data_IF_831032223301
#
_entry.id   IF_831032223301
#
_cell.length_a   1.000
_cell.length_b   1.000
_cell.length_c   1.000
_cell.angle_alpha   90.00
_cell.angle_beta   90.00
_cell.angle_gamma   90.00
#
_symmetry.space_group_name_H-M   'P 1'
#
loop_
_entity.id
_entity.type
_entity.pdbx_description
1 polymer ?
#
# COMPACT_ATOMS: atom_id res chain seq x y z
N UNK A 1 5.01 -24.78 -54.59
CA UNK A 1 5.29 -23.12 -55.13
C UNK A 1 5.34 -22.19 -54.36
N UNK A 2 7.17 -21.86 -54.28
CA UNK A 2 7.11 -20.83 -53.83
C UNK A 2 7.38 -19.83 -54.77
N UNK A 3 6.78 -18.08 -55.21
CA UNK A 3 8.05 -17.51 -54.56
C UNK A 3 8.57 -16.65 -53.62
N UNK A 4 9.55 -16.57 -53.17
CA UNK A 4 10.74 -15.03 -53.13
C UNK A 4 10.13 -13.95 -53.11
N UNK A 5 10.25 -12.29 -52.23
CA UNK A 5 10.48 -11.67 -52.97
C UNK A 5 11.49 -10.78 -51.98
N UNK A 6 12.73 -10.14 -52.56
CA UNK A 6 13.69 -9.52 -51.84
C UNK A 6 13.42 -8.05 -51.17
N UNK A 7 13.94 -6.93 -50.27
CA UNK A 7 13.79 -5.98 -49.85
C UNK A 7 14.45 -5.27 -50.77
N UNK A 8 14.51 -3.74 -51.50
CA UNK A 8 15.13 -3.01 -51.86
C UNK A 8 16.24 -1.95 -50.70
N UNK A 9 17.31 -2.21 -51.23
CA UNK A 9 18.27 -1.35 -50.91
C UNK A 9 18.13 0.46 -51.15
N UNK A 10 18.14 0.88 -50.11
CA UNK A 10 18.05 2.36 -50.22
C UNK A 10 19.19 3.37 -49.71
N UNK A 11 19.71 3.65 -50.77
CA UNK A 11 21.07 4.63 -50.39
C UNK A 11 21.16 5.72 -49.63
N UNK A 12 22.76 5.53 -49.11
CA UNK A 12 23.56 6.98 -48.54
C UNK A 12 23.29 7.91 -49.60
N UNK A 13 22.78 9.43 -49.01
CA UNK A 13 23.03 10.43 -49.57
C UNK A 13 23.92 12.06 -48.76
N UNK A 14 24.76 11.62 -48.91
CA UNK A 14 25.92 12.49 -48.20
C UNK A 14 25.23 14.23 -48.97
N UNK A 15 25.32 15.00 -47.56
CA UNK A 15 25.36 16.29 -48.61
C UNK A 15 26.07 17.39 -47.55
N UNK A 16 26.81 18.02 -48.07
CA UNK A 16 27.67 19.08 -47.43
C UNK A 16 27.69 20.38 -46.92
N UNK A 17 28.05 20.41 -45.80
CA UNK A 17 28.38 21.80 -44.69
C UNK A 17 27.85 23.01 -45.83
N UNK A 18 27.48 23.57 -44.84
CA UNK A 18 27.49 25.41 -44.78
C UNK A 18 27.41 25.85 -43.28
N UNK A 19 28.57 26.88 -42.96
CA UNK A 19 29.00 27.12 -41.68
C UNK A 19 28.14 28.74 -41.74
N UNK A 20 27.39 28.94 -41.00
CA UNK A 20 26.43 30.03 -40.29
C UNK A 20 26.95 29.98 -38.79
N UNK A 21 27.76 31.37 -38.80
CA UNK A 21 27.63 31.97 -37.53
C UNK A 21 27.16 32.51 -36.78
N UNK A 22 26.54 32.67 -35.55
CA UNK A 22 26.20 33.61 -34.47
C UNK A 22 24.78 33.28 -34.07
N UNK A 23 24.65 33.11 -32.77
CA UNK A 23 22.89 33.34 -31.86
C UNK A 23 23.54 32.93 -30.79
N UNK A 24 24.21 33.01 -29.81
CA UNK A 24 23.98 32.80 -28.55
C UNK A 24 22.56 32.97 -28.00
N UNK A 25 21.76 32.19 -27.94
CA UNK A 25 20.42 32.29 -27.22
C UNK A 25 20.73 31.37 -25.89
N UNK A 26 21.21 31.94 -25.04
CA UNK A 26 20.62 30.97 -23.75
C UNK A 26 19.28 30.91 -23.18
N UNK A 27 18.64 29.40 -23.61
CA UNK A 27 17.93 29.13 -23.12
C UNK A 27 17.98 28.71 -21.85
N UNK A 28 17.88 29.15 -20.74
CA UNK A 28 17.80 28.81 -19.29
C UNK A 28 16.93 27.91 -18.97
N UNK A 29 16.91 26.43 -19.06
CA UNK A 29 16.53 25.24 -18.89
C UNK A 29 16.38 25.21 -17.15
N UNK A 30 14.84 26.23 -16.59
CA UNK A 30 14.42 26.18 -15.39
C UNK A 30 14.35 24.85 -15.32
N UNK A 31 14.98 24.05 -14.66
CA UNK A 31 14.84 23.02 -14.27
C UNK A 31 14.18 23.00 -12.94
N UNK A 32 12.51 22.07 -13.43
CA UNK A 32 11.66 22.29 -12.16
C UNK A 32 12.55 21.41 -11.12
N UNK A 33 12.40 21.80 -9.99
CA UNK A 33 13.06 20.81 -8.63
C UNK A 33 11.66 19.32 -8.96
N UNK A 34 12.40 18.32 -9.30
CA UNK A 34 11.83 17.23 -9.52
C UNK A 34 11.20 16.55 -7.57
N UNK A 35 10.24 16.98 -7.26
CA UNK A 35 9.38 16.45 -6.15
C UNK A 35 10.31 14.99 -5.98
N UNK A 36 10.89 14.99 -5.01
CA UNK A 36 11.44 13.60 -4.81
C UNK A 36 10.15 13.01 -3.76
N UNK A 37 10.30 11.77 -4.17
CA UNK A 37 8.94 11.57 -3.89
C UNK A 37 9.38 10.49 -2.47
N UNK A 38 9.30 10.68 -1.55
CA UNK A 38 9.81 10.08 0.10
C UNK A 38 9.32 8.58 -0.27
N UNK A 39 10.50 8.00 0.09
CA UNK A 39 10.53 5.96 0.01
C UNK A 39 9.44 6.11 1.03
N UNK A 40 8.58 4.74 0.94
CA UNK A 40 7.60 4.64 1.92
C UNK A 40 8.30 4.02 2.91
N UNK A 41 7.82 4.32 4.29
CA UNK A 41 7.85 3.95 5.15
C UNK A 41 8.15 2.46 5.53
N UNK A 42 9.33 2.04 6.25
CA UNK A 42 10.00 0.32 6.02
C UNK A 42 8.89 -0.34 7.16
N UNK A 43 8.33 -1.43 6.48
CA UNK A 43 7.17 -2.36 7.09
C UNK A 43 8.60 -2.99 7.68
N UNK A 44 8.03 -3.32 9.39
CA UNK A 44 8.19 -3.84 10.60
C UNK A 44 8.18 -5.30 10.20
N UNK A 45 9.02 -5.76 10.90
CA UNK A 45 9.02 -7.58 10.65
C UNK A 45 8.03 -8.02 11.58
N UNK A 46 7.09 -7.83 11.72
CA UNK A 46 5.39 -8.18 12.77
C UNK A 46 5.32 -9.28 13.32
N UNK A 47 6.61 -10.56 11.93
CA UNK A 47 6.83 -11.69 12.31
C UNK A 47 7.36 -12.21 13.89
N UNK A 48 8.05 -11.06 14.15
CA UNK A 48 9.24 -11.06 15.48
C UNK A 48 8.24 -10.70 16.32
N UNK A 49 7.32 -9.97 16.54
CA UNK A 49 6.81 -9.87 17.18
C UNK A 49 6.00 -10.84 18.27
N UNK A 50 5.72 -10.71 19.48
CA UNK A 50 4.84 -11.64 20.31
C UNK A 50 3.00 -11.80 19.91
N UNK A 51 2.93 -12.62 20.10
CA UNK A 51 1.15 -12.70 19.60
C UNK A 51 0.40 -12.74 20.58
N UNK A 52 -0.43 -11.45 20.75
CA UNK A 52 -1.64 -10.81 21.69
C UNK A 52 -2.70 -12.33 21.67
N UNK A 53 -3.40 -12.58 23.04
CA UNK A 53 -3.94 -13.62 22.80
C UNK A 53 -5.39 -12.93 22.08
N UNK A 54 -5.59 -13.75 21.32
CA UNK A 54 -6.88 -13.49 20.38
C UNK A 54 -8.51 -13.21 20.60
N UNK A 55 -8.47 -14.08 22.09
CA UNK A 55 -9.83 -13.41 22.83
C UNK A 55 -10.36 -12.32 23.65
N UNK A 56 -8.73 -11.55 23.43
CA UNK A 56 -8.84 -10.32 24.33
C UNK A 56 -9.27 -9.27 23.85
N UNK A 57 -9.30 -9.96 21.92
CA UNK A 57 -9.93 -8.63 20.83
C UNK A 57 -11.02 -9.51 20.23
N UNK A 58 -12.12 -10.39 20.70
CA UNK A 58 -12.77 -10.61 20.24
C UNK A 58 -14.64 -9.95 20.64
N UNK A 59 -14.95 -9.74 19.49
CA UNK A 59 -15.95 -8.42 19.47
C UNK A 59 -17.00 -8.96 18.21
N UNK A 60 -18.60 -8.19 18.25
CA UNK A 60 -19.70 -8.99 17.84
C UNK A 60 -19.78 -10.35 17.72
N UNK A 61 -20.15 -10.56 19.13
CA UNK A 61 -20.77 -12.01 19.12
C UNK A 61 -19.44 -13.34 19.00
N UNK A 62 -18.00 -12.93 18.50
CA UNK A 62 -17.16 -13.44 18.75
C UNK A 62 -16.62 -13.62 16.80
N UNK A 63 -17.77 -13.28 16.11
CA UNK A 63 -17.33 -12.70 14.97
C UNK A 63 -15.98 -12.07 14.39
N UNK A 64 -15.54 -10.87 14.81
CA UNK A 64 -14.32 -10.09 14.34
C UNK A 64 -13.29 -10.41 15.68
N UNK A 65 -12.31 -10.35 15.15
CA UNK A 65 -10.76 -10.08 16.48
C UNK A 65 -11.20 -8.58 15.50
N UNK A 66 -11.02 -7.23 16.75
CA UNK A 66 -11.01 -5.50 16.49
C UNK A 66 -10.16 -5.48 17.42
N UNK A 67 -9.15 -4.40 16.81
CA UNK A 67 -7.95 -3.35 17.27
C UNK A 67 -7.78 -2.32 16.89
N UNK A 68 -7.60 -1.92 18.03
CA UNK A 68 -7.57 0.12 17.56
C UNK A 68 -5.72 -0.19 17.32
N UNK A 69 -5.07 0.79 16.26
CA UNK A 69 -3.72 1.30 16.14
C UNK A 69 -3.45 2.65 15.93
N UNK A 70 -4.03 3.25 15.54
CA UNK A 70 -3.84 5.36 15.28
C UNK A 70 -4.56 5.79 15.57
N UNK A 71 -4.92 6.83 15.80
CA UNK A 71 -5.94 7.45 16.60
C UNK A 71 -7.05 7.10 15.58
N UNK A 72 -8.06 6.63 16.39
CA UNK A 72 -9.65 6.67 15.31
C UNK A 72 -9.85 5.50 14.38
N UNK A 73 -8.25 4.96 14.46
CA UNK A 73 -8.46 3.85 13.03
C UNK A 73 -8.68 2.34 13.76
N UNK A 74 -9.91 1.81 13.24
CA UNK A 74 -10.06 0.56 13.97
C UNK A 74 -9.37 -0.69 12.78
N UNK A 75 -9.45 -1.76 13.29
CA UNK A 75 -8.48 -2.94 12.32
C UNK A 75 -9.15 -3.86 12.78
N UNK A 76 -10.04 -5.18 11.61
CA UNK A 76 -10.76 -5.76 12.05
C UNK A 76 -10.00 -7.24 11.54
N UNK A 77 -9.89 -8.43 11.85
CA UNK A 77 -9.84 -9.38 10.95
C UNK A 77 -11.41 -10.54 10.85
N UNK A 78 -11.92 -10.77 10.47
CA UNK A 78 -12.96 -11.25 10.29
C UNK A 78 -12.95 -12.76 9.92
N UNK A 79 -13.50 -13.54 11.16
CA UNK A 79 -13.17 -14.95 11.14
C UNK A 79 -14.20 -16.12 10.75
N UNK A 80 -15.36 -15.17 10.03
CA UNK A 80 -16.11 -15.84 8.98
C UNK A 80 -15.45 -15.94 7.62
N UNK A 81 -15.75 -14.91 6.77
CA UNK A 81 -14.86 -14.39 5.69
C UNK A 81 -13.75 -14.68 5.47
N UNK A 82 -12.94 -14.72 6.60
CA UNK A 82 -11.18 -14.33 6.36
C UNK A 82 -10.97 -12.96 6.07
N UNK A 83 -11.48 -12.38 5.44
CA UNK A 83 -11.40 -11.26 5.63
C UNK A 83 -10.48 -10.10 6.55
N UNK A 84 -10.00 -8.89 6.05
CA UNK A 84 -9.23 -8.24 6.86
C UNK A 84 -9.34 -6.94 6.74
N UNK A 85 -8.78 -6.40 7.55
CA UNK A 85 -8.55 -4.69 7.20
C UNK A 85 -8.23 -3.75 7.97
N UNK A 86 -8.66 -2.43 7.69
CA UNK A 86 -8.58 -1.43 8.38
C UNK A 86 -9.49 -0.10 8.03
N UNK A 87 -10.49 0.88 8.77
CA UNK A 87 -10.70 1.70 8.56
C UNK A 87 -10.76 3.27 9.78
N UNK A 88 -11.41 4.06 9.37
CA UNK A 88 -11.34 5.57 9.86
C UNK A 88 -10.70 6.67 9.67
N UNK A 89 -10.12 7.63 10.20
CA UNK A 89 -9.24 9.00 9.31
C UNK A 89 -8.11 7.87 9.47
N UNK A 90 -7.73 7.53 8.23
CA UNK A 90 -6.34 6.67 7.71
C UNK A 90 -5.20 7.95 7.43
N UNK A 91 -4.35 8.48 8.08
CA UNK A 91 -3.52 9.51 8.18
C UNK A 91 -2.70 9.25 6.90
N UNK A 92 -2.57 10.53 5.85
CA UNK A 92 -2.37 10.62 4.41
C UNK A 92 -2.37 8.95 3.24
N UNK A 93 -3.81 8.83 4.00
CA UNK A 93 -4.23 8.05 3.08
C UNK A 93 -4.12 7.86 1.47
N UNK A 94 -3.89 7.04 0.45
CA UNK A 94 -4.19 7.53 -1.08
C UNK A 94 -5.27 7.99 -1.01
N UNK A 95 -5.54 8.64 -2.39
CA UNK A 95 -6.82 9.62 -2.14
C UNK A 95 -7.89 9.92 -1.07
N UNK A 96 -7.41 10.27 0.50
CA UNK A 96 -8.02 10.91 0.97
C UNK A 96 -8.68 9.05 1.69
N UNK A 97 -8.25 8.09 0.94
CA UNK A 97 -9.07 7.13 1.40
C UNK A 97 -9.06 6.81 3.18
N UNK A 98 -10.40 6.31 3.60
CA UNK A 98 -10.58 5.92 5.00
C UNK A 98 -10.79 4.19 5.12
N UNK A 99 -10.85 3.63 4.69
CA UNK A 99 -10.65 1.83 4.46
C UNK A 99 -9.31 1.32 3.56
N UNK A 100 -9.18 0.28 3.90
CA UNK A 100 -8.11 -0.37 3.56
C UNK A 100 -8.22 -1.78 3.83
N UNK A 101 -8.73 -2.28 2.88
CA UNK A 101 -9.48 -4.25 3.24
C UNK A 101 -8.56 -4.93 2.13
N UNK A 102 -9.09 -6.39 2.33
CA UNK A 102 -8.78 -7.42 1.70
C UNK A 102 -9.53 -8.65 2.37
N UNK A 103 -10.16 -9.22 1.17
CA UNK A 103 -10.54 -11.14 1.20
C UNK A 103 -9.83 -11.57 1.99
N UNK A 104 -9.94 -13.18 1.83
CA UNK A 104 -9.46 -14.35 2.34
C UNK A 104 -8.14 -14.40 1.38
N UNK A 105 -8.41 -13.97 0.43
CA UNK A 105 -7.41 -14.43 -0.46
C UNK A 105 -6.91 -12.60 -1.48
N UNK A 106 -6.39 -12.71 -2.42
CA UNK A 106 -6.10 -11.24 -2.84
C UNK A 106 -5.56 -10.23 -2.88
N UNK A 107 -5.17 -9.10 -2.90
CA UNK A 107 -4.26 -8.10 -2.58
C UNK A 107 -5.19 -6.84 -2.32
N UNK A 108 -5.19 -6.39 -1.02
CA UNK A 108 -5.53 -5.21 -0.20
C UNK A 108 -6.00 -4.26 -1.12
N UNK A 109 -6.87 -3.33 -1.15
CA UNK A 109 -6.58 -2.00 -1.56
C UNK A 109 -7.20 -0.93 -1.04
N UNK A 110 -6.97 0.23 -1.17
CA UNK A 110 -7.70 1.35 -0.39
C UNK A 110 -8.87 1.90 -1.20
N UNK A 111 -9.60 2.47 -0.10
CA UNK A 111 -11.26 2.72 -0.58
C UNK A 111 -11.77 3.93 0.31
N UNK A 112 -12.82 4.37 -0.55
CA UNK A 112 -13.43 5.39 0.49
C UNK A 112 -15.31 4.74 0.64
N UNK A 113 -15.52 4.30 1.72
CA UNK A 113 -16.52 4.21 2.47
C UNK A 113 -17.24 5.59 2.67
N UNK A 114 -18.58 5.53 2.68
CA UNK A 114 -19.70 6.32 3.07
C UNK A 114 -19.24 6.40 4.43
N UNK A 115 -19.03 5.63 5.47
CA UNK A 115 -19.20 5.70 6.55
C UNK A 115 -17.71 4.63 7.11
N UNK A 116 -17.32 4.91 8.51
CA UNK A 116 -16.12 3.98 8.88
C UNK A 116 -16.56 2.20 8.65
N UNK A 117 -16.54 1.46 8.16
CA UNK A 117 -16.51 0.10 7.38
C UNK A 117 -16.77 -0.92 8.94
N UNK A 118 -15.44 -0.61 9.57
CA UNK A 118 -15.06 -1.04 11.22
C UNK A 118 -15.75 -0.11 12.39
N UNK A 119 -16.07 1.72 12.25
CA UNK A 119 -16.82 1.87 12.89
C UNK A 119 -17.86 1.62 14.13
N UNK A 120 -18.66 0.32 13.69
CA UNK A 120 -19.01 -0.43 14.78
C UNK A 120 -19.05 -0.76 15.81
N UNK A 121 -17.86 -1.23 15.91
CA UNK A 121 -16.76 -1.51 16.85
C UNK A 121 -16.34 -0.22 17.90
N UNK A 122 -16.86 0.46 18.62
CA UNK A 122 -17.08 1.46 19.23
C UNK A 122 -15.62 0.87 20.21
N UNK A 123 -14.48 2.05 20.45
CA UNK A 123 -13.62 1.65 21.58
C UNK A 123 -12.67 0.62 21.26
N UNK A 124 -12.68 0.01 20.20
CA UNK A 124 -11.67 -1.08 20.19
C UNK A 124 -10.22 -0.99 20.82
N UNK A 125 -9.72 -2.01 21.55
CA UNK A 125 -9.28 -2.50 22.20
C UNK A 125 -7.61 -1.82 21.64
N UNK A 126 -6.53 -1.02 21.71
CA UNK A 126 -5.13 -0.69 20.98
C UNK A 126 -4.84 -2.20 21.07
N UNK A 127 -3.93 -2.72 20.47
CA UNK A 127 -3.05 -3.24 19.89
C UNK A 127 -1.54 -2.90 20.49
N UNK A 128 -0.92 -3.38 21.59
CA UNK A 128 0.24 -2.75 22.16
C UNK A 128 1.67 -2.35 21.38
N UNK A 129 2.33 -1.52 21.76
CA UNK A 129 3.02 -2.10 20.61
C UNK A 129 4.28 -2.72 20.55
N UNK A 130 4.77 -3.34 19.55
CA UNK A 130 5.70 -4.81 18.76
C UNK A 130 5.11 -5.94 19.24
N UNK A 131 3.66 -5.80 19.06
CA UNK A 131 2.71 -6.84 19.57
C UNK A 131 1.94 -7.41 18.30
N UNK A 132 1.85 -8.40 18.20
CA UNK A 132 0.83 -8.75 16.65
C UNK A 132 -0.38 -9.52 17.32
N UNK A 133 -1.36 -9.24 16.40
CA UNK A 133 -2.69 -10.06 15.97
C UNK A 133 -2.85 -10.95 15.09
N UNK A 134 -3.15 -12.44 15.53
CA UNK A 134 -2.93 -13.17 14.00
C UNK A 134 -4.18 -14.34 14.20
N UNK A 135 -4.71 -14.50 13.00
CA UNK A 135 -6.15 -15.60 13.00
C UNK A 135 -5.41 -15.97 11.33
N UNK A 136 -6.08 -17.39 11.85
CA UNK A 136 -5.31 -18.12 10.12
C UNK A 136 -3.93 -18.00 9.58
N UNK A 137 -3.92 -17.58 8.35
CA UNK A 137 -3.17 -17.10 7.59
C UNK A 137 -3.14 -15.43 7.66
N UNK A 138 -4.01 -14.63 8.29
CA UNK A 138 -3.36 -13.38 8.46
C UNK A 138 -2.76 -12.79 9.55
N UNK A 139 -1.76 -11.97 9.86
CA UNK A 139 -1.29 -11.58 11.00
C UNK A 139 -1.21 -10.06 10.80
N UNK A 140 -1.99 -9.10 11.65
CA UNK A 140 -1.55 -8.01 11.88
C UNK A 140 -0.97 -7.39 13.21
N UNK A 141 0.13 -6.74 12.76
CA UNK A 141 1.29 -6.29 14.17
C UNK A 141 1.46 -4.47 13.64
N UNK A 142 1.87 -3.86 15.41
CA UNK A 142 2.42 -2.45 15.34
C UNK A 142 3.27 -2.68 16.18
N UNK A 143 4.03 -1.56 15.39
CA UNK A 143 5.64 -1.02 16.38
C UNK A 143 4.96 0.43 17.02
N UNK A 144 3.89 0.79 17.12
CA UNK A 144 3.01 1.74 17.89
C UNK A 144 3.52 2.79 17.03
N UNK A 145 3.67 3.08 15.95
CA UNK A 145 3.74 4.08 14.80
C UNK A 145 3.28 3.58 13.77
N UNK A 146 3.74 2.18 13.44
CA UNK A 146 3.56 1.96 11.75
C UNK A 146 3.24 0.16 12.12
N UNK A 147 1.63 0.10 11.80
CA UNK A 147 0.78 -0.81 11.82
C UNK A 147 0.77 -1.39 10.34
N UNK A 148 1.59 -3.37 10.24
CA UNK A 148 1.32 -3.60 8.96
C UNK A 148 0.21 -5.06 9.08
N UNK A 149 -0.49 -5.26 8.17
CA UNK A 149 -1.09 -7.09 8.38
C UNK A 149 -0.75 -7.20 6.60
N UNK A 150 -0.49 -8.65 6.77
CA UNK A 150 -0.05 -9.31 5.78
C UNK A 150 -0.93 -10.87 6.05
N UNK A 151 -1.29 -11.56 4.68
CA UNK A 151 -1.52 -12.50 4.03
C UNK A 151 -0.46 -13.38 4.46
N UNK A 152 0.01 -14.04 4.86
CA UNK A 152 1.15 -15.32 4.50
C UNK A 152 1.03 -16.42 3.53
N UNK A 153 -0.42 -16.75 2.75
CA UNK A 153 -0.62 -17.46 1.65
C UNK A 153 0.01 -17.04 0.35
N UNK A 154 -0.44 -15.39 0.41
CA UNK A 154 -0.22 -14.81 -1.30
C UNK A 154 0.73 -14.02 -1.06
N UNK A 155 1.51 -13.57 0.02
CA UNK A 155 2.57 -12.70 0.78
C UNK A 155 2.13 -11.09 0.28
N UNK A 156 0.56 -11.05 0.25
CA UNK A 156 0.34 -9.45 0.00
C UNK A 156 -0.40 -8.82 1.80
N UNK A 157 -0.20 -7.45 1.23
CA UNK A 157 -1.12 -6.98 2.46
C UNK A 157 -0.78 -5.58 2.75
N UNK A 158 -0.68 -4.84 3.52
CA UNK A 158 -0.81 -3.58 3.74
C UNK A 158 -0.16 -2.91 4.42
N UNK A 159 0.22 -1.60 4.82
CA UNK A 159 1.20 -1.08 6.28
C UNK A 159 0.52 0.88 5.88
N UNK A 160 0.61 1.03 6.96
CA UNK A 160 -0.79 1.98 7.54
C UNK A 160 0.38 2.90 8.34
N UNK A 161 0.88 4.07 8.24
CA UNK A 161 1.96 4.91 9.07
C UNK A 161 1.41 6.33 8.84
N UNK A 162 1.58 7.05 10.20
CA UNK A 162 1.75 8.81 9.69
C UNK A 162 2.07 9.10 8.49
N UNK A 163 3.19 8.62 7.88
CA UNK A 163 4.46 9.30 6.83
C UNK A 163 3.77 8.98 5.54
N UNK A 164 2.60 7.49 5.47
CA UNK A 164 2.40 7.37 3.77
C UNK A 164 1.95 5.82 4.21
N UNK A 165 0.98 5.43 3.93
CA UNK A 165 0.53 4.25 3.38
C UNK A 165 0.57 3.49 2.22
N UNK A 166 0.90 2.28 1.84
CA UNK A 166 0.60 1.40 0.59
C UNK A 166 0.28 -0.36 0.99
N UNK A 167 0.12 -0.48 -0.35
CA UNK A 167 -0.01 -1.75 -0.38
C UNK A 167 1.05 -2.98 -0.87
N UNK A 168 0.90 -4.35 -0.94
CA UNK A 168 1.84 -4.81 -1.46
C UNK A 168 1.36 -6.55 -1.66
N UNK A 169 2.27 -6.72 -2.51
CA UNK A 169 1.96 -8.39 -2.84
C UNK A 169 1.38 -8.53 -4.24
#
# INVERSE_FOLDING_TARGET
MRPSTTPPRVWCVLSRVLSGVAGVAGAAVLGVPGIAAADPPPMPNINAFPSAKPSDYSVMDGAWYAFGVLDGVTCVLDKQSGGYGCSGPIPAAPGGANLVSAGAAGKPGFANAARPLYGVVENAKALPPNTRLSFRTISCGTDGLVTTCLNSIDQSGFVLSPDGNYTFG
#
